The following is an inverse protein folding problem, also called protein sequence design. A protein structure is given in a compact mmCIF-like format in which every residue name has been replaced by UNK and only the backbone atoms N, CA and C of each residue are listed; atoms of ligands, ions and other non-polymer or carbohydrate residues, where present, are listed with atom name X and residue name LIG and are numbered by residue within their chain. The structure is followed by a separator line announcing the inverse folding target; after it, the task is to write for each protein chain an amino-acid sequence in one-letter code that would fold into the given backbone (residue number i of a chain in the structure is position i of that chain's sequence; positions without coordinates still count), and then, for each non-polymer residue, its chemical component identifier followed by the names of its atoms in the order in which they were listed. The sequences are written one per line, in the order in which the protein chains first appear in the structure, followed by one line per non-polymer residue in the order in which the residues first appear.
data_IF_455511649225
#
_entry.id   IF_455511649225
#
_cell.length_a   1.000
_cell.length_b   1.000
_cell.length_c   1.000
_cell.angle_alpha   90.00
_cell.angle_beta   90.00
_cell.angle_gamma   90.00
#
_symmetry.space_group_name_H-M   'P 1'
#
loop_
_entity.id
_entity.type
_entity.pdbx_description
1 polymer ?
#
# COMPACT_ATOMS: atom_id res chain seq x y z
N UNK A 1 -9.40 -10.30 24.87
CA UNK A 1 -9.16 -9.16 23.88
C UNK A 1 -8.57 -10.17 23.13
N UNK A 2 -8.92 -9.84 21.48
CA UNK A 2 -8.30 -10.82 20.24
C UNK A 2 -6.66 -9.95 20.50
N UNK A 3 -5.62 -10.63 19.78
CA UNK A 3 -4.32 -10.04 19.70
C UNK A 3 -4.15 -9.40 18.51
N UNK A 4 -3.26 -8.18 18.55
CA UNK A 4 -3.30 -7.32 17.45
C UNK A 4 -2.72 -8.29 16.13
N UNK A 5 -2.89 -8.15 15.03
CA UNK A 5 -2.78 -8.82 13.74
C UNK A 5 -1.41 -7.97 13.45
N UNK A 6 0.27 -8.66 13.03
CA UNK A 6 1.05 -8.56 12.68
C UNK A 6 0.71 -8.35 10.93
N UNK A 7 1.63 -6.93 11.09
CA UNK A 7 1.64 -6.07 9.52
C UNK A 7 2.77 -5.92 8.94
N UNK A 8 3.06 -6.49 7.45
CA UNK A 8 4.22 -5.75 6.64
C UNK A 8 3.72 -4.71 6.12
N UNK A 9 4.56 -3.32 5.83
CA UNK A 9 4.62 -2.98 4.74
C UNK A 9 5.19 -2.86 4.12
N UNK A 10 4.98 -2.07 2.57
CA UNK A 10 6.12 -2.41 1.11
C UNK A 10 5.61 -0.89 0.92
N UNK A 11 6.83 -0.19 0.41
CA UNK A 11 6.91 1.03 -0.19
C UNK A 11 8.43 1.38 -1.09
N UNK A 12 8.25 1.69 -1.73
CA UNK A 12 9.59 2.30 -2.62
C UNK A 12 9.57 3.34 -2.42
N UNK A 13 9.28 4.51 -2.00
CA UNK A 13 8.92 5.98 -2.42
C UNK A 13 9.48 6.51 -0.71
N UNK A 14 8.58 7.73 -1.03
CA UNK A 14 8.77 8.78 0.49
C UNK A 14 8.33 8.06 1.49
N UNK A 15 7.05 7.07 1.52
CA UNK A 15 6.53 6.28 2.77
C UNK A 15 5.86 7.23 3.29
N UNK A 16 5.22 8.56 2.97
CA UNK A 16 4.41 9.12 3.73
C UNK A 16 2.57 8.27 4.11
N UNK A 17 2.52 7.19 3.24
CA UNK A 17 1.18 6.64 3.59
C UNK A 17 1.65 5.28 5.01
N UNK A 18 2.55 5.13 4.39
CA UNK A 18 3.68 3.72 5.53
C UNK A 18 3.32 4.19 6.50
N UNK A 19 4.36 5.87 7.37
CA UNK A 19 4.26 6.57 8.39
C UNK A 19 2.80 6.48 8.69
N UNK A 20 2.00 7.49 7.91
CA UNK A 20 0.58 7.55 8.57
C UNK A 20 0.12 6.22 8.87
N UNK A 21 -0.20 4.82 8.45
CA UNK A 21 -0.66 3.64 8.97
C UNK A 21 -0.17 3.46 10.13
N UNK A 22 1.66 3.70 10.29
CA UNK A 22 2.01 3.64 11.83
C UNK A 22 1.56 4.26 12.80
N UNK A 23 1.25 5.88 12.70
CA UNK A 23 0.41 6.51 13.07
C UNK A 23 -0.63 6.59 13.44
N UNK A 24 -1.47 6.09 13.02
CA UNK A 24 -2.95 6.04 12.70
C UNK A 24 -3.32 4.90 13.47
N UNK A 25 -3.42 4.04 12.87
CA UNK A 25 -3.73 2.25 13.11
C UNK A 25 -3.61 2.23 14.58
N UNK A 26 -4.64 1.97 15.42
CA UNK A 26 -4.45 1.62 16.87
C UNK A 26 -3.66 0.30 17.50
N UNK A 27 -2.98 0.21 17.64
CA UNK A 27 -1.88 -0.47 18.16
C UNK A 27 -2.44 -1.70 19.05
N UNK A 28 -3.38 -1.92 19.35
CA UNK A 28 -4.72 -3.06 20.40
C UNK A 28 -5.07 -3.66 18.81
N UNK A 29 -5.47 -3.58 17.51
CA UNK A 29 -5.77 -3.66 16.63
C UNK A 29 -4.62 -4.27 15.29
N UNK A 30 -3.63 -3.82 15.36
CA UNK A 30 -2.54 -3.96 14.38
C UNK A 30 -1.32 -3.54 14.86
N UNK A 31 -0.17 -4.28 14.39
CA UNK A 31 1.21 -3.96 14.94
C UNK A 31 2.08 -3.92 13.19
N UNK A 32 3.17 -3.40 13.46
CA UNK A 32 3.60 -2.81 11.96
C UNK A 32 5.12 -3.60 12.11
N UNK A 33 5.57 -4.61 11.95
CA UNK A 33 6.40 -5.70 12.27
C UNK A 33 7.66 -5.35 11.41
N UNK A 34 7.38 -4.65 10.08
CA UNK A 34 8.55 -4.34 9.11
C UNK A 34 7.77 -3.17 8.17
N UNK A 35 9.17 -2.82 7.50
CA UNK A 35 9.06 -1.94 6.17
C UNK A 35 9.82 -2.72 5.44
N UNK A 36 9.24 -3.26 4.25
CA UNK A 36 10.11 -3.80 3.20
C UNK A 36 10.17 -2.69 2.19
N UNK A 37 11.67 -2.53 1.48
CA UNK A 37 11.80 -1.44 0.22
C UNK A 37 12.43 -2.32 -1.04
N UNK A 38 12.07 -2.11 -2.16
CA UNK A 38 12.75 -2.36 -3.22
C UNK A 38 14.13 -1.15 -3.68
N UNK A 39 14.35 -0.11 -2.99
CA UNK A 39 15.17 0.65 -2.67
C UNK A 39 16.16 1.22 -1.60
N UNK A 40 17.23 1.20 -2.06
CA UNK A 40 18.45 1.53 -0.44
C UNK A 40 18.08 2.79 -0.44
N UNK A 41 17.84 3.88 -1.13
CA UNK A 41 17.82 5.43 -0.71
C UNK A 41 16.38 5.73 -0.55
N UNK A 42 15.42 4.80 -0.27
CA UNK A 42 14.09 5.38 0.00
C UNK A 42 13.31 6.08 1.12
N UNK A 43 13.06 7.08 1.08
CA UNK A 43 12.86 7.59 2.34
C UNK A 43 12.08 6.74 3.61
N UNK A 44 10.99 6.05 2.93
CA UNK A 44 10.46 5.06 4.22
C UNK A 44 11.34 4.86 4.75
N UNK A 45 12.68 4.30 4.91
CA UNK A 45 13.55 3.59 5.45
C UNK A 45 13.72 4.38 6.72
N UNK A 46 14.27 5.87 6.62
CA UNK A 46 13.78 7.10 8.02
C UNK A 46 12.92 7.28 8.35
N UNK A 47 11.93 7.32 7.75
CA UNK A 47 10.27 7.38 8.30
C UNK A 47 10.28 6.06 9.63
N UNK A 48 10.38 4.89 9.16
CA UNK A 48 10.18 3.43 9.41
C UNK A 48 11.59 3.30 10.80
N UNK A 49 12.55 3.56 10.95
CA UNK A 49 13.75 4.44 11.84
C UNK A 49 13.37 5.17 12.93
N UNK A 50 12.23 6.21 12.72
CA UNK A 50 12.25 7.29 13.43
C UNK A 50 11.07 6.87 14.30
N UNK A 51 10.60 5.91 13.75
CA UNK A 51 9.52 5.24 14.32
C UNK A 51 9.36 3.79 14.80
N UNK A 52 10.67 3.54 15.55
CA UNK A 52 10.87 2.08 15.73
C UNK A 52 10.81 1.20 14.64
N UNK A 53 10.15 1.32 13.62
CA UNK A 53 9.48 0.05 12.95
C UNK A 53 11.17 -0.40 12.12
N UNK A 54 10.96 -1.74 11.87
CA UNK A 54 12.91 -2.18 11.24
C UNK A 54 12.12 -1.98 10.00
N UNK A 55 13.38 -1.89 9.51
CA UNK A 55 13.14 -1.86 7.75
C UNK A 55 14.13 -2.81 7.03
N UNK A 56 14.24 -3.52 5.99
CA UNK A 56 14.56 -4.25 5.46
C UNK A 56 14.79 -4.38 3.89
N UNK A 57 15.67 -4.29 3.35
CA UNK A 57 15.95 -3.19 1.97
C UNK A 57 15.82 -4.78 0.62
N UNK A 58 15.20 -5.02 0.12
CA UNK A 58 14.73 -5.94 -0.96
C UNK A 58 16.01 -6.21 -1.82
N UNK A 59 16.97 -7.05 -2.22
CA UNK A 59 17.81 -6.78 -3.22
C UNK A 59 17.23 -7.21 -4.66
N UNK A 60 17.74 -6.97 -5.79
CA UNK A 60 16.70 -7.06 -6.94
C UNK A 60 16.53 -8.50 -7.00
N UNK A 61 17.18 -9.25 -6.71
CA UNK A 61 16.78 -10.58 -6.91
C UNK A 61 15.50 -11.57 -5.95
N UNK A 62 15.57 -10.68 -4.54
CA UNK A 62 14.42 -10.91 -3.72
C UNK A 62 13.11 -10.05 -4.31
N UNK A 63 13.40 -8.87 -5.21
CA UNK A 63 11.89 -8.41 -5.82
C UNK A 63 11.50 -9.42 -6.92
N UNK A 64 12.48 -9.56 -7.88
CA UNK A 64 11.65 -10.44 -9.12
C UNK A 64 12.14 -11.40 -9.80
N UNK A 65 13.82 -12.05 -8.90
CA UNK A 65 14.36 -13.55 -8.77
C UNK A 65 13.43 -14.36 -9.13
N UNK A 66 13.97 -15.68 -9.72
CA UNK A 66 13.38 -16.93 -9.39
C UNK A 66 12.87 -17.59 -7.89
N UNK A 67 13.78 -17.17 -7.21
CA UNK A 67 13.41 -17.81 -5.53
C UNK A 67 12.87 -16.17 -4.70
N UNK A 68 12.23 -15.34 -5.21
CA UNK A 68 11.87 -14.18 -4.57
C UNK A 68 10.66 -14.50 -3.95
N UNK A 69 9.58 -15.23 -4.46
CA UNK A 69 8.53 -15.42 -3.81
C UNK A 69 8.80 -16.29 -2.29
N UNK A 70 9.70 -17.32 -2.68
CA UNK A 70 9.86 -18.19 -1.47
C UNK A 70 10.74 -17.34 -0.67
N UNK A 71 11.59 -16.65 -1.11
CA UNK A 71 12.56 -15.78 0.15
C UNK A 71 12.10 -15.00 0.96
N UNK A 72 11.03 -14.64 0.26
CA UNK A 72 9.96 -13.46 0.89
C UNK A 72 8.96 -13.86 2.03
N UNK A 73 8.52 -15.08 1.68
CA UNK A 73 7.33 -15.75 2.50
C UNK A 73 8.07 -16.62 3.83
N UNK A 74 9.42 -16.65 3.62
CA UNK A 74 10.24 -17.00 4.62
C UNK A 74 10.31 -16.00 5.33
N UNK A 75 11.07 -14.91 4.88
CA UNK A 75 11.20 -13.38 5.53
C UNK A 75 9.72 -13.25 6.64
N UNK A 76 8.72 -13.61 5.74
CA UNK A 76 7.05 -12.81 6.21
C UNK A 76 6.80 -13.65 7.58
N UNK A 77 7.12 -15.47 7.38
CA UNK A 77 6.77 -16.42 7.91
C UNK A 77 7.59 -16.18 10.06
N UNK A 78 9.08 -15.91 9.35
CA UNK A 78 9.95 -15.71 10.50
C UNK A 78 9.22 -14.57 11.52
N UNK A 79 8.76 -13.32 10.64
CA UNK A 79 8.26 -12.06 11.46
C UNK A 79 6.94 -12.34 11.79
N UNK A 80 6.27 -13.64 11.50
CA UNK A 80 4.67 -13.84 12.38
C UNK A 80 3.82 -12.84 11.77
N UNK A 81 4.32 -12.80 10.25
CA UNK A 81 3.07 -11.46 9.29
C UNK A 81 1.94 -12.23 9.29
N UNK A 82 0.98 -11.33 9.12
CA UNK A 82 -0.29 -12.19 9.07
C UNK A 82 -1.16 -11.28 7.79
N UNK A 83 -0.99 -10.09 7.40
CA UNK A 83 -1.06 -8.68 6.79
C UNK A 83 -0.24 -8.14 6.18
N UNK A 84 -0.46 -7.94 4.51
CA UNK A 84 0.51 -7.15 3.97
C UNK A 84 0.04 -5.91 3.37
N UNK A 85 0.57 -4.65 3.42
CA UNK A 85 -0.25 -3.45 3.03
C UNK A 85 0.75 -2.34 2.24
N UNK A 86 0.46 -2.59 0.85
CA UNK A 86 1.42 -1.52 -0.63
C UNK A 86 1.09 -0.47 0.38
N UNK A 87 1.95 0.58 0.51
CA UNK A 87 1.87 2.07 0.43
C UNK A 87 3.21 2.90 -0.53
N UNK A 88 2.62 2.81 -1.72
CA UNK A 88 3.52 2.95 -2.78
C UNK A 88 4.72 2.27 -3.34
N UNK A 89 4.36 1.36 -3.12
CA UNK A 89 5.13 -0.50 -3.76
C UNK A 89 4.94 -0.03 -5.13
N UNK A 90 6.31 0.07 -6.02
CA UNK A 90 6.45 0.04 -7.17
C UNK A 90 6.55 -1.11 -8.38
N UNK A 91 6.51 -2.22 -7.20
CA UNK A 91 6.91 -3.90 -7.76
C UNK A 91 5.39 -4.39 -7.81
N UNK A 92 5.75 -5.45 -8.41
CA UNK A 92 4.52 -6.85 -8.43
C UNK A 92 5.16 -7.78 -7.37
N UNK A 93 3.71 -8.10 -6.31
CA UNK A 93 4.29 -9.17 -5.43
C UNK A 93 4.37 -10.13 -6.06
N UNK A 94 5.42 -11.44 -5.50
CA UNK A 94 5.49 -12.39 -6.30
C UNK A 94 4.32 -13.57 -5.92
N UNK A 95 4.06 -14.21 -7.43
CA UNK A 95 2.54 -15.01 -7.04
C UNK A 95 2.59 -15.88 -5.96
N UNK A 96 3.81 -16.44 -5.27
CA UNK A 96 3.31 -17.14 -4.51
C UNK A 96 3.40 -16.75 -3.00
N UNK A 97 3.66 -15.44 -3.30
CA UNK A 97 3.14 -14.42 -1.66
C UNK A 97 1.98 -13.96 -2.17
N UNK A 98 1.12 -13.51 -3.09
CA UNK A 98 -0.52 -13.24 -3.38
C UNK A 98 -1.19 -14.80 -3.07
N UNK A 99 -0.42 -15.64 -3.13
CA UNK A 99 -1.24 -17.13 -3.02
C UNK A 99 -1.44 -17.47 -1.49
N UNK A 100 -0.23 -17.29 -0.57
CA UNK A 100 -0.35 -17.01 0.86
C UNK A 100 -1.03 -16.33 1.78
N UNK A 101 -1.47 -15.25 1.02
CA UNK A 101 -2.13 -14.21 1.55
C UNK A 101 -3.49 -13.87 0.89
N UNK A 102 -4.14 -14.46 1.04
CA UNK A 102 -5.47 -14.87 -0.45
C UNK A 102 -6.30 -13.65 0.81
N UNK A 103 -6.79 -12.32 0.34
CA UNK A 103 -7.44 -11.47 0.98
C UNK A 103 -6.58 -10.29 1.88
N UNK A 104 -5.75 -10.86 2.05
CA UNK A 104 -4.59 -10.51 3.28
C UNK A 104 -3.75 -9.11 2.48
N UNK A 105 -3.45 -8.64 1.37
CA UNK A 105 -2.68 -8.14 0.78
C UNK A 105 -3.87 -6.81 0.39
N UNK A 106 -3.59 -5.75 1.12
CA UNK A 106 -4.11 -4.28 0.38
C UNK A 106 -3.36 -3.35 0.12
N UNK A 107 -3.59 -2.72 -1.39
CA UNK A 107 -2.92 -1.27 -2.37
C UNK A 107 -3.42 -0.61 -2.20
N UNK A 108 -3.29 1.08 -1.61
CA UNK A 108 -3.95 1.90 -1.64
C UNK A 108 -3.42 2.41 -3.30
N UNK A 109 -4.45 3.08 -4.31
CA UNK A 109 -4.00 3.22 -5.43
C UNK A 109 -4.67 4.89 -5.50
N UNK A 110 -4.40 5.84 -6.21
CA UNK A 110 -4.49 7.43 -6.16
C UNK A 110 -5.44 7.52 -7.19
N UNK A 111 -6.73 6.61 -7.34
CA UNK A 111 -7.42 7.20 -8.54
C UNK A 111 -9.28 6.11 -8.08
N UNK A 112 -10.12 6.17 -8.57
CA UNK A 112 -11.46 5.51 -8.47
C UNK A 112 -10.96 4.69 -9.45
N UNK A 113 -10.35 3.41 -9.11
CA UNK A 113 -10.43 2.46 -9.93
C UNK A 113 -11.88 1.95 -10.45
N UNK A 114 -12.02 0.94 -11.35
CA UNK A 114 -10.63 0.72 -12.48
C UNK A 114 -10.23 1.72 -13.14
N UNK A 115 -10.89 2.88 -12.86
CA UNK A 115 -10.18 4.00 -14.10
C UNK A 115 -8.63 4.36 -13.74
N UNK A 116 -7.52 4.44 -14.28
CA UNK A 116 -6.68 5.29 -14.39
C UNK A 116 -5.42 4.09 -13.55
N UNK A 117 -5.68 2.44 -13.72
CA UNK A 117 -4.99 1.60 -12.75
C UNK A 117 -4.05 0.91 -13.92
N UNK A 118 -3.47 0.05 -13.56
CA UNK A 118 -2.97 -1.15 -14.21
C UNK A 118 -0.88 -0.27 -14.28
N UNK A 119 -0.14 -1.12 -14.92
CA UNK A 119 0.98 -0.89 -15.57
C UNK A 119 1.66 0.37 -15.46
N UNK A 120 2.18 1.04 -15.34
CA UNK A 120 2.74 2.19 -14.91
C UNK A 120 1.86 3.41 -14.43
N UNK A 121 0.79 3.38 -13.84
CA UNK A 121 -0.53 4.20 -13.51
C UNK A 121 0.09 4.84 -11.51
N UNK A 122 1.06 4.87 -11.75
CA UNK A 122 1.32 5.71 -10.38
C UNK A 122 2.11 7.17 -10.26
N UNK A 123 1.76 7.71 -8.86
CA UNK A 123 2.44 8.68 -8.41
C UNK A 123 1.98 9.98 -9.27
N UNK A 124 2.36 11.02 -9.97
CA UNK A 124 2.39 11.78 -10.63
C UNK A 124 1.40 11.50 -12.04
N UNK A 125 2.07 10.05 -12.33
CA UNK A 125 1.60 9.65 -13.58
C UNK A 125 -0.03 9.68 -13.79
N UNK A 126 -0.70 9.26 -12.58
CA UNK A 126 -2.09 9.22 -12.18
C UNK A 126 -2.77 10.37 -12.52
N UNK A 127 -2.70 11.24 -11.43
CA UNK A 127 -2.72 12.98 -11.72
C UNK A 127 -3.20 13.35 -13.09
N UNK A 128 -1.64 13.06 -13.66
CA UNK A 128 -1.78 13.75 -15.00
C UNK A 128 -2.52 13.19 -15.69
N UNK A 129 -2.86 12.19 -16.18
CA UNK A 129 -3.92 11.68 -16.87
C UNK A 129 -5.18 11.71 -16.34
N UNK A 130 -5.32 11.74 -14.99
CA UNK A 130 -6.75 12.54 -14.97
C UNK A 130 -7.13 13.83 -15.15
N UNK A 131 -6.38 14.88 -15.25
CA UNK A 131 -5.87 16.13 -16.05
C UNK A 131 -6.43 16.28 -17.14
N UNK A 132 -5.48 15.09 -17.72
CA UNK A 132 -4.94 15.38 -19.38
C UNK A 132 -6.83 15.07 -20.04
N UNK A 133 -7.44 13.78 -19.26
CA UNK A 133 -8.84 13.32 -19.41
C UNK A 133 -9.56 14.24 -19.38
N UNK A 134 -9.78 15.32 -18.55
CA UNK A 134 -10.54 16.43 -18.23
C UNK A 134 -11.78 15.50 -17.24
N UNK A 135 -11.06 15.07 -16.27
CA UNK A 135 -12.22 14.32 -15.45
C UNK A 135 -12.38 15.55 -14.45
N UNK A 136 -13.53 15.33 -13.58
CA UNK A 136 -14.21 16.37 -13.17
C UNK A 136 -14.48 15.76 -11.80
N UNK A 137 -13.90 14.19 -11.79
CA UNK A 137 -13.79 13.57 -10.53
C UNK A 137 -12.44 12.72 -10.36
N UNK A 138 -11.91 12.20 -9.60
CA UNK A 138 -11.10 11.56 -9.15
C UNK A 138 -11.03 11.01 -7.83
N UNK A 139 -10.09 10.09 -7.18
CA UNK A 139 -10.27 9.76 -5.53
C UNK A 139 -8.91 8.86 -5.24
N UNK A 140 -9.28 8.15 -4.27
CA UNK A 140 -8.31 6.74 -3.96
C UNK A 140 -9.05 5.51 -3.65
N UNK A 141 -8.66 4.45 -3.68
CA UNK A 141 -9.27 3.03 -4.07
C UNK A 141 -8.24 2.48 -2.99
N UNK A 142 -8.47 1.52 -2.00
CA UNK A 142 -8.16 0.54 -1.35
C UNK A 142 -8.86 -0.96 -2.13
N UNK A 143 -7.94 -1.64 -2.40
CA UNK A 143 -8.17 -2.82 -3.09
C UNK A 143 -7.15 -3.81 -2.44
N UNK A 144 -8.17 -5.50 -2.83
CA UNK A 144 -7.01 -6.75 -2.28
C UNK A 144 -6.35 -6.71 -3.41
N UNK A 145 -4.82 -6.98 -3.66
CA UNK A 145 -3.94 -7.36 -4.32
C UNK A 145 -3.95 -8.53 -4.93
N UNK A 146 -3.96 -8.84 -6.31
CA UNK A 146 -3.68 -10.00 -6.85
C UNK A 146 -2.90 -10.11 -7.47
N UNK A 147 -2.61 -10.95 -8.64
CA UNK A 147 -1.41 -11.18 -9.55
C UNK A 147 -1.71 -10.25 -10.79
N UNK A 148 -2.64 -9.50 -10.81
CA UNK A 148 -3.09 -8.60 -12.19
C UNK A 148 -3.08 -7.29 -11.02
N UNK A 149 -2.33 -6.64 -12.47
CA UNK A 149 -2.48 -4.97 -11.44
C UNK A 149 -3.42 -4.44 -11.29
N UNK A 150 -3.91 -3.74 -10.04
CA UNK A 150 -5.19 -2.88 -9.62
C UNK A 150 -6.12 -3.38 -10.15
N UNK A 151 -6.53 -4.88 -10.28
CA UNK A 151 -7.99 -5.44 -10.62
C UNK A 151 -8.33 -6.44 -9.59
N UNK A 152 -7.63 -6.31 -8.41
CA UNK A 152 -8.58 -7.36 -7.35
C UNK A 152 -9.80 -6.30 -6.40
N UNK A 153 -10.50 -7.13 -5.86
CA UNK A 153 -11.18 -6.77 -4.93
C UNK A 153 -11.17 -5.38 -4.28
N UNK A 154 -12.11 -4.48 -4.94
CA UNK A 154 -12.26 -3.05 -4.11
C UNK A 154 -12.88 -3.18 -2.55
N UNK A 155 -12.16 -2.68 -1.63
CA UNK A 155 -12.87 -2.76 -0.32
C UNK A 155 -13.35 -1.33 0.28
N UNK A 156 -12.57 -0.24 -0.70
CA UNK A 156 -13.05 1.13 0.27
C UNK A 156 -12.97 2.09 -1.44
N UNK A 157 -13.64 2.86 -1.56
CA UNK A 157 -13.07 4.38 -2.25
C UNK A 157 -13.69 5.11 -2.29
N UNK A 158 -13.61 6.35 -2.29
CA UNK A 158 -13.74 7.92 -2.10
C UNK A 158 -12.93 9.13 -2.80
N UNK A 159 -14.32 9.61 -3.24
CA UNK A 159 -14.35 10.28 -4.55
C UNK A 159 -13.38 12.01 -3.71
N UNK A 160 -12.32 12.55 -4.71
CA UNK A 160 -12.05 13.92 -4.93
C UNK A 160 -12.46 14.67 -6.00
N UNK A 161 -13.04 16.02 -5.59
CA UNK A 161 -12.92 16.63 -7.09
C UNK A 161 -12.10 17.10 -7.94
N UNK A 162 -11.75 17.14 -9.21
CA UNK A 162 -10.72 17.62 -9.72
C UNK A 162 -11.31 19.45 -9.76
N UNK A 163 -10.20 20.50 -9.22
CA UNK A 163 -10.35 22.02 -9.01
C UNK A 163 -10.49 22.27 -10.73
N UNK A 164 -10.70 23.63 -10.88
CA UNK A 164 -10.07 24.79 -12.28
C UNK A 164 -8.37 24.99 -11.24
N UNK A 165 -7.78 25.08 -12.72
CA UNK A 165 -6.55 25.19 -12.05
C UNK A 165 -5.31 23.90 -11.43
N UNK A 166 -6.21 23.38 -11.23
CA UNK A 166 -5.12 22.10 -10.71
C UNK A 166 -3.71 21.49 -11.71
N UNK A 167 -2.52 21.56 -10.78
CA UNK A 167 -1.56 20.78 -11.36
C UNK A 167 -1.74 19.14 -11.16
N UNK A 168 -1.07 18.24 -11.44
CA UNK A 168 -0.58 16.91 -11.10
C UNK A 168 -0.72 16.69 -9.56
N UNK A 169 0.61 17.95 -8.93
CA UNK A 169 0.94 18.04 -7.75
C UNK A 169 -0.14 18.66 -6.70
N UNK A 170 -0.53 19.80 -7.33
CA UNK A 170 -1.97 20.12 -5.97
C UNK A 170 -3.11 19.21 -6.59
N UNK A 171 -3.26 17.90 -7.22
CA UNK A 171 -4.28 16.94 -7.15
C UNK A 171 -3.77 16.23 -6.41
N UNK A 172 -2.76 15.55 -6.50
CA UNK A 172 -1.83 14.56 -5.88
C UNK A 172 -2.47 14.55 -4.31
N UNK A 173 -1.43 16.07 -4.30
CA UNK A 173 -1.85 16.65 -2.36
C UNK A 173 -3.31 16.59 -1.76
N UNK A 174 -4.25 16.27 -2.86
CA UNK A 174 -5.43 16.37 -2.16
C UNK A 174 -5.72 14.97 -2.31
N UNK A 175 -5.99 13.91 -3.01
CA UNK A 175 -6.04 12.48 -2.66
C UNK A 175 -5.42 12.06 -1.95
N UNK A 176 -4.01 12.58 -1.85
CA UNK A 176 -3.64 12.00 -0.08
C UNK A 176 -3.81 11.86 0.45
N UNK A 177 -4.70 13.43 1.17
CA UNK A 177 -5.29 13.67 1.97
C UNK A 177 -6.10 12.68 2.33
N UNK A 178 -7.10 11.96 1.39
CA UNK A 178 -7.99 11.20 1.62
C UNK A 178 -7.60 10.08 1.47
N UNK A 179 -6.53 9.60 1.36
CA UNK A 179 -5.39 8.31 1.20
C UNK A 179 -4.77 8.24 2.92
N UNK A 180 -4.98 9.24 3.31
CA UNK A 180 -4.80 9.33 5.07
C UNK A 180 -5.80 8.68 5.87
N UNK A 181 -7.15 9.09 5.43
CA UNK A 181 -8.25 8.93 6.26
C UNK A 181 -9.00 7.36 6.13
N UNK A 182 -8.59 6.66 4.54
CA UNK A 182 -9.27 6.35 3.63
C UNK A 182 -8.73 4.86 3.97
N UNK A 183 -7.06 4.93 3.64
CA UNK A 183 -6.20 3.58 3.71
C UNK A 183 -6.19 2.89 5.61
N UNK A 184 -6.21 3.99 6.43
CA UNK A 184 -6.37 3.43 8.21
C UNK A 184 -7.72 2.31 8.43
N UNK A 185 -8.39 3.59 7.89
CA UNK A 185 -9.51 2.37 8.28
C UNK A 185 -9.97 1.38 7.37
N UNK A 186 -9.36 0.71 6.10
CA UNK A 186 -9.90 -0.52 5.56
C UNK A 186 -8.56 -1.28 6.23
N UNK A 187 -7.60 -0.88 6.54
CA UNK A 187 -6.78 -1.62 7.32
C UNK A 187 -7.45 -2.39 8.75
N UNK A 188 -7.82 -1.22 9.61
CA UNK A 188 -8.22 -1.60 10.93
C UNK A 188 -9.75 -2.52 10.28
N UNK A 189 -10.11 -2.48 9.63
CA UNK A 189 -11.46 -3.37 9.46
C UNK A 189 -11.21 -4.55 8.53
N UNK A 190 -10.30 -4.68 7.87
CA UNK A 190 -9.58 -6.62 7.40
C UNK A 190 -8.57 -6.71 8.56
N UNK A 191 -7.98 -6.00 9.22
CA UNK A 191 -7.25 -6.97 10.16
C UNK A 191 -8.24 -7.40 11.57
N UNK A 192 -9.28 -6.60 12.14
CA UNK A 192 -10.38 -7.11 12.90
C UNK A 192 -11.08 -8.18 12.36
N UNK A 193 -11.21 -8.33 10.93
CA UNK A 193 -12.07 -9.44 10.70
C UNK A 193 -10.97 -10.65 10.71
N UNK A 194 -9.46 -10.36 10.22
CA UNK A 194 -8.47 -11.36 10.49
C UNK A 194 -8.48 -12.29 11.78
N UNK A 195 -8.39 -11.04 12.79
CA UNK A 195 -8.66 -11.49 14.61
C UNK A 195 -9.92 -12.45 15.34
N UNK A 196 -10.83 -12.42 14.11
CA UNK A 196 -11.89 -13.04 14.61
C UNK A 196 -11.83 -14.53 14.42
N UNK A 197 -10.76 -14.90 13.83
CA UNK A 197 -10.85 -16.23 12.66
C UNK A 197 -9.83 -17.19 13.85
#
# INVERSE_FOLDING_TARGET
MSRPVSIALYASGSGTNAENLIRVVPPEVATFSVVFTDRVGAGVRARAASLGVRDIWLAPEQVSGGAAGAEQLAMLSALGVEMICLAGYLRQIPAEVTQAYPGRILNIHPSLLPAFGGKGMYGLNVHRAVLERGCLWTGATVHVVTEAYDEGPILAQRPVPVLPGDTPESLQGRVLQTEYTLYPQAVVDVAQAIARK
#
